data_IF_345880022392
#
_entry.id   IF_345880022392
#
_cell.length_a   1.000
_cell.length_b   1.000
_cell.length_c   1.000
_cell.angle_alpha   90.00
_cell.angle_beta   90.00
_cell.angle_gamma   90.00
#
_symmetry.space_group_name_H-M   'P 1'
#
loop_
_entity.id
_entity.type
_entity.pdbx_description
1 polymer ?
#
# COMPACT_ATOMS: atom_id res chain seq x y z
N UNK A 1 -5.62 -3.94 -6.77
CA UNK A 1 -4.13 -4.02 -6.88
C UNK A 1 -4.34 -2.65 -8.07
N UNK A 2 -4.57 -1.50 -7.61
CA UNK A 2 -4.04 0.18 -8.74
C UNK A 2 -2.62 -0.49 -9.21
N UNK A 3 -2.85 -0.63 -9.88
CA UNK A 3 -1.12 -1.17 -10.63
C UNK A 3 -0.35 0.27 -10.75
N UNK A 4 0.81 0.48 -10.65
CA UNK A 4 1.66 1.65 -11.05
C UNK A 4 1.47 1.02 -12.25
N UNK A 5 0.75 1.71 -13.19
CA UNK A 5 0.60 2.26 -14.74
C UNK A 5 1.57 3.87 -14.33
N UNK A 6 2.68 3.35 -14.83
CA UNK A 6 3.50 3.93 -14.82
C UNK A 6 3.17 4.01 -16.64
N UNK A 7 2.30 5.11 -16.62
CA UNK A 7 2.01 5.78 -18.41
C UNK A 7 3.45 6.53 -18.66
N UNK A 8 4.07 5.80 -19.48
CA UNK A 8 5.19 6.76 -20.11
C UNK A 8 4.65 7.48 -21.17
N UNK A 9 4.38 8.57 -21.20
CA UNK A 9 4.18 9.75 -22.14
C UNK A 9 5.33 10.61 -22.57
N UNK A 10 5.36 10.58 -23.88
CA UNK A 10 6.28 11.95 -24.75
C UNK A 10 5.33 13.19 -25.32
N UNK A 11 5.95 13.81 -25.18
CA UNK A 11 6.07 15.70 -25.65
C UNK A 11 5.51 15.54 -27.20
N UNK A 12 4.25 15.80 -27.40
CA UNK A 12 3.73 15.83 -28.77
C UNK A 12 3.64 17.69 -28.97
N UNK A 13 4.47 18.36 -29.63
CA UNK A 13 4.74 19.57 -29.72
C UNK A 13 2.81 20.38 -30.53
N UNK A 14 2.15 20.92 -29.40
CA UNK A 14 1.09 21.88 -29.83
C UNK A 14 0.17 21.59 -29.19
N UNK A 15 -0.20 20.30 -28.06
CA UNK A 15 -1.46 20.06 -27.54
C UNK A 15 -2.20 20.72 -25.86
N UNK A 16 -2.69 21.24 -25.94
CA UNK A 16 -3.91 21.77 -25.14
C UNK A 16 -4.02 20.71 -23.62
N UNK A 17 -3.09 21.76 -22.34
CA UNK A 17 -3.83 21.02 -20.71
C UNK A 17 -4.73 19.80 -20.55
N UNK A 18 -5.11 18.92 -21.44
CA UNK A 18 -5.58 17.95 -21.20
C UNK A 18 -4.99 16.09 -20.79
N UNK A 19 -3.80 16.35 -21.46
CA UNK A 19 -2.96 14.83 -21.49
C UNK A 19 -1.55 14.73 -20.48
N UNK A 20 -2.25 15.67 -19.28
CA UNK A 20 -1.27 15.60 -18.07
C UNK A 20 -1.63 14.76 -17.11
N UNK A 21 -2.51 13.96 -17.63
CA UNK A 21 -3.21 12.94 -16.73
C UNK A 21 -2.69 11.69 -16.20
N UNK A 22 -1.78 11.10 -17.31
CA UNK A 22 -1.04 9.89 -17.06
C UNK A 22 0.09 9.57 -16.12
N UNK A 23 0.87 10.81 -15.79
CA UNK A 23 1.93 10.38 -15.19
C UNK A 23 1.62 10.25 -13.56
N UNK A 24 0.77 9.75 -13.34
CA UNK A 24 0.48 9.48 -11.77
C UNK A 24 1.28 8.39 -10.70
N UNK A 25 2.41 8.53 -10.28
CA UNK A 25 2.79 8.12 -9.51
C UNK A 25 1.86 7.24 -8.61
N UNK A 26 1.52 5.85 -8.48
CA UNK A 26 0.52 5.30 -8.08
C UNK A 26 0.88 4.48 -6.78
N UNK A 27 1.32 5.77 -5.50
CA UNK A 27 2.03 5.06 -4.23
C UNK A 27 0.99 4.53 -3.47
N UNK A 28 -0.34 4.60 -3.90
CA UNK A 28 -1.60 4.25 -3.14
C UNK A 28 -2.15 3.35 -3.90
N UNK A 29 -1.90 2.45 -4.73
CA UNK A 29 -2.37 1.20 -5.23
C UNK A 29 -3.13 -0.04 -3.97
N UNK A 30 -2.34 0.44 -3.21
CA UNK A 30 -2.98 -0.24 -1.89
C UNK A 30 -3.50 0.72 -0.53
N UNK A 31 -4.70 0.85 -0.15
CA UNK A 31 -5.20 1.99 0.86
C UNK A 31 -4.98 1.85 2.34
N UNK A 32 -3.94 0.62 2.30
CA UNK A 32 -3.72 0.06 3.22
C UNK A 32 -2.82 0.48 4.16
N UNK A 33 -2.30 1.56 3.62
CA UNK A 33 -1.32 2.55 4.41
C UNK A 33 -2.09 2.59 6.20
N UNK A 34 -3.30 2.79 6.38
CA UNK A 34 -3.64 2.95 7.48
C UNK A 34 -4.40 1.66 8.51
N UNK A 35 -4.66 0.68 8.09
CA UNK A 35 -4.78 -0.39 8.65
C UNK A 35 -3.03 -1.10 9.19
N UNK A 36 -3.69 -1.65 10.57
CA UNK A 36 -3.12 -2.32 11.48
C UNK A 36 -2.41 -3.90 10.66
N UNK A 37 -1.90 -5.03 12.19
CA UNK A 37 -1.24 -6.25 11.49
C UNK A 37 -2.10 -7.19 12.54
N UNK A 38 -1.85 -8.25 12.15
CA UNK A 38 -2.48 -9.64 12.73
C UNK A 38 -3.68 -10.15 12.03
N UNK A 39 -3.60 -11.84 12.00
CA UNK A 39 -4.33 -12.51 12.03
C UNK A 39 -5.98 -12.33 12.42
N UNK A 40 -5.49 -12.52 13.69
CA UNK A 40 -6.79 -12.08 14.81
C UNK A 40 -7.60 -10.94 13.88
N UNK A 41 -6.93 -9.86 13.71
CA UNK A 41 -7.83 -8.90 13.12
C UNK A 41 -8.10 -8.82 12.04
N UNK A 42 -7.54 -9.41 11.06
CA UNK A 42 -8.37 -9.70 9.72
C UNK A 42 -9.30 -10.63 9.89
N UNK A 43 -9.04 -11.90 10.74
CA UNK A 43 -10.08 -12.85 10.79
C UNK A 43 -11.43 -11.77 11.31
N UNK A 44 -11.67 -10.98 11.77
CA UNK A 44 -12.76 -9.95 12.03
C UNK A 44 -12.88 -8.46 11.37
N UNK A 45 -12.71 -9.19 9.97
CA UNK A 45 -12.81 -7.51 8.73
C UNK A 45 -11.59 -7.10 9.11
N UNK A 46 -10.83 -6.90 10.22
CA UNK A 46 -9.81 -5.19 10.53
C UNK A 46 -10.70 -4.63 11.73
N UNK A 47 -12.15 -5.17 11.87
CA UNK A 47 -12.82 -4.20 12.98
C UNK A 47 -12.29 -4.39 14.21
N UNK A 48 -11.02 -3.52 14.27
CA UNK A 48 -10.05 -4.01 15.21
C UNK A 48 -10.35 -2.80 16.22
N UNK A 49 -9.76 -1.54 16.46
CA UNK A 49 -10.18 -0.22 16.75
C UNK A 49 -10.57 -0.07 18.25
N UNK A 50 -11.15 -0.96 18.55
CA UNK A 50 -12.20 -1.12 19.91
C UNK A 50 -11.97 -2.50 21.04
N UNK A 51 -11.19 -3.00 20.09
CA UNK A 51 -10.88 -4.58 20.19
C UNK A 51 -9.49 -4.99 20.46
N UNK A 52 -8.45 -3.71 19.80
CA UNK A 52 -6.95 -3.98 19.66
C UNK A 52 -6.04 -4.11 21.49
N UNK A 53 -6.66 -5.82 21.90
CA UNK A 53 -6.24 -6.15 22.80
C UNK A 53 -4.92 -7.24 23.16
N UNK A 54 -4.29 -7.09 22.14
CA UNK A 54 -2.97 -7.85 21.57
C UNK A 54 -1.47 -7.71 21.61
N UNK A 55 -0.56 -7.92 21.26
CA UNK A 55 0.44 -7.72 20.52
C UNK A 55 0.57 -6.95 19.86
N UNK A 56 -0.45 -6.87 18.42
CA UNK A 56 -0.76 -5.90 17.39
C UNK A 56 -1.27 -4.31 17.76
N UNK A 57 -1.90 -4.50 18.96
CA UNK A 57 -2.08 -3.45 19.52
C UNK A 57 -1.71 -1.99 18.73
N UNK A 58 -0.24 -2.03 18.51
CA UNK A 58 0.31 -0.71 18.28
C UNK A 58 -0.27 -0.31 17.20
N UNK A 59 -0.40 -1.16 15.59
CA UNK A 59 -0.53 -0.69 15.20
C UNK A 59 -1.85 -0.68 14.70
N UNK A 60 -3.15 -0.74 14.86
CA UNK A 60 -4.79 -0.42 15.09
C UNK A 60 -4.75 0.87 15.99
N UNK A 61 -4.72 1.09 17.40
CA UNK A 61 -5.18 1.66 18.39
C UNK A 61 -4.04 1.29 19.35
N UNK A 62 -2.90 2.19 19.05
CA UNK A 62 -2.23 2.11 20.96
C UNK A 62 -2.38 2.18 22.30
N UNK A 63 -3.83 2.59 22.20
CA UNK A 63 -4.28 2.63 23.77
C UNK A 63 -4.76 1.25 24.51
N UNK A 64 -4.64 0.16 23.37
CA UNK A 64 -5.10 -1.26 23.50
C UNK A 64 -3.39 -2.00 24.20
N UNK A 65 -2.43 -1.26 24.03
CA UNK A 65 -1.61 -1.28 24.54
C UNK A 65 -1.64 -2.11 25.92
N UNK A 66 -2.58 -0.89 26.99
CA UNK A 66 -2.83 -1.21 28.23
C UNK A 66 -3.24 -2.20 28.89
N UNK A 67 -3.74 -3.14 28.05
CA UNK A 67 -4.54 -4.04 28.14
C UNK A 67 -3.36 -6.01 28.69
N UNK A 68 -2.05 -5.24 27.91
CA UNK A 68 -0.91 -6.32 28.48
C UNK A 68 -0.50 -6.44 29.76
N UNK A 69 -0.47 -7.26 29.99
CA UNK A 69 0.12 -7.97 31.58
C UNK A 69 1.44 -8.60 31.47
N UNK A 70 1.63 -9.46 30.54
CA UNK A 70 2.69 -9.98 30.68
C UNK A 70 3.53 -9.36 29.42
N UNK A 71 5.17 -10.01 29.75
CA UNK A 71 5.73 -9.62 28.46
C UNK A 71 5.52 -10.20 27.42
N UNK A 72 5.56 -10.08 25.92
CA UNK A 72 5.04 -10.62 24.84
C UNK A 72 5.72 -10.98 23.69
N UNK A 73 6.28 -11.67 22.87
CA UNK A 73 6.64 -11.47 21.81
C UNK A 73 5.79 -11.73 20.54
N UNK A 74 5.72 -11.33 19.67
CA UNK A 74 4.77 -11.15 18.52
C UNK A 74 5.22 -11.39 16.74
N UNK A 75 4.97 -12.34 16.05
CA UNK A 75 5.41 -12.73 14.83
C UNK A 75 4.10 -12.82 13.90
N UNK A 76 4.10 -12.02 12.54
CA UNK A 76 2.55 -12.11 11.71
C UNK A 76 3.84 -12.64 10.69
N UNK A 77 3.13 -13.38 9.90
CA UNK A 77 3.12 -13.65 8.11
C UNK A 77 2.17 -13.62 7.69
N UNK A 78 2.21 -13.12 6.33
CA UNK A 78 1.30 -13.11 5.58
C UNK A 78 1.41 -13.42 3.74
N UNK A 79 0.86 -14.42 3.50
CA UNK A 79 0.73 -14.73 2.29
C UNK A 79 -0.31 -13.90 1.41
N UNK A 80 0.27 -13.16 0.11
CA UNK A 80 -0.62 -12.36 -0.87
C UNK A 80 -0.86 -13.42 -2.37
N UNK A 81 -2.14 -13.20 -2.76
CA UNK A 81 -2.22 -13.55 -4.22
C UNK A 81 -3.17 -12.50 -4.67
N UNK A 82 -2.97 -11.85 -5.86
CA UNK A 82 -3.74 -11.08 -6.53
C UNK A 82 -4.31 -11.32 -8.05
N UNK A 83 -4.94 -11.20 -8.16
CA UNK A 83 -5.81 -11.54 -9.71
C UNK A 83 -6.44 -11.12 -10.27
N UNK A 84 -5.89 -9.98 -10.94
CA UNK A 84 -6.56 -9.06 -12.39
C UNK A 84 -7.18 -9.52 -13.48
N UNK A 85 -8.65 -9.58 -13.72
CA UNK A 85 -8.99 -9.42 -15.04
C UNK A 85 -9.21 -8.79 -15.98
N UNK A 86 -9.16 -8.41 -17.32
CA UNK A 86 -8.79 -7.33 -17.69
C UNK A 86 -9.13 -7.87 -19.26
N UNK A 87 -10.54 -7.68 -19.59
CA UNK A 87 -11.11 -8.40 -21.08
C UNK A 87 -10.66 -9.33 -21.02
N UNK A 88 -10.06 -10.25 -21.84
CA UNK A 88 -9.70 -11.80 -22.18
C UNK A 88 -7.91 -11.51 -21.47
N UNK A 89 -7.48 -11.01 -20.80
CA UNK A 89 -6.12 -10.83 -20.08
C UNK A 89 -6.70 -11.51 -18.30
N UNK A 90 -5.77 -12.18 -18.08
CA UNK A 90 -5.56 -12.51 -16.94
C UNK A 90 -4.24 -12.58 -15.91
N UNK A 91 -3.65 -11.41 -14.91
CA UNK A 91 -2.80 -11.31 -14.17
C UNK A 91 -2.73 -12.02 -12.71
N UNK A 92 -1.98 -12.50 -12.76
CA UNK A 92 -1.55 -13.18 -11.18
C UNK A 92 -0.38 -13.04 -10.48
N UNK A 93 -0.47 -12.43 -9.09
CA UNK A 93 0.56 -12.04 -8.58
C UNK A 93 0.46 -13.08 -7.22
N UNK A 94 1.63 -13.57 -6.58
CA UNK A 94 1.67 -13.79 -5.55
C UNK A 94 3.25 -13.48 -4.43
N UNK A 95 2.72 -13.38 -3.51
CA UNK A 95 4.12 -12.75 -2.26
C UNK A 95 3.97 -13.38 -1.10
N UNK A 96 5.26 -13.44 -0.54
CA UNK A 96 5.29 -13.72 0.94
C UNK A 96 6.07 -12.32 1.87
N UNK A 97 5.54 -12.32 2.97
CA UNK A 97 6.43 -10.69 3.90
C UNK A 97 5.73 -11.34 5.64
N UNK A 98 7.10 -11.24 6.21
CA UNK A 98 6.80 -10.48 7.59
C UNK A 98 6.23 -9.40 7.32
N UNK A 99 4.24 -9.70 8.28
CA UNK A 99 3.78 -8.59 7.97
C UNK A 99 3.98 -7.60 9.14
N UNK A 100 4.20 -8.16 10.48
CA UNK A 100 4.62 -7.55 11.60
C UNK A 100 5.54 -8.84 12.56
N UNK A 101 6.16 -7.58 13.34
CA UNK A 101 6.61 -8.22 14.66
C UNK A 101 7.09 -6.95 15.85
N UNK A 102 6.67 -7.73 16.96
CA UNK A 102 6.86 -7.33 18.50
C UNK A 102 7.45 -7.56 19.58
N UNK A 103 8.35 -7.04 20.29
CA UNK A 103 7.91 -7.21 21.92
C UNK A 103 7.30 -6.03 22.57
N UNK A 104 6.40 -6.79 23.76
CA UNK A 104 5.85 -6.01 24.62
C UNK A 104 6.62 -6.25 25.88
N UNK A 105 6.35 -5.19 26.45
CA UNK A 105 7.03 -5.08 28.17
C UNK A 105 5.83 -4.21 29.13
N UNK A 106 5.37 -5.18 29.57
CA UNK A 106 3.94 -4.60 30.51
C UNK A 106 5.11 -3.13 31.53
N UNK A 107 4.41 -2.37 31.81
CA UNK A 107 5.05 -1.24 32.83
C UNK A 107 3.61 -0.89 33.77
N UNK A 108 4.18 -0.68 35.49
CA UNK A 108 3.53 -0.94 36.37
C UNK A 108 4.09 0.61 37.21
N UNK A 109 3.58 1.60 36.89
CA UNK A 109 3.91 2.91 37.67
C UNK A 109 2.56 3.18 38.81
N UNK A 110 2.98 2.18 39.85
CA UNK A 110 1.94 2.90 40.70
C UNK A 110 0.34 2.67 40.78
N UNK A 111 -0.56 3.21 40.45
CA UNK A 111 -2.11 2.71 40.56
C UNK A 111 -2.04 2.56 38.60
N UNK A 112 -1.25 2.80 37.92
CA UNK A 112 -1.51 3.22 36.31
C UNK A 112 -0.65 1.78 35.70
N UNK A 113 -1.31 1.19 35.31
CA UNK A 113 -0.87 0.12 34.38
C UNK A 113 -0.57 0.44 33.13
N UNK A 114 0.26 0.01 32.78
CA UNK A 114 0.13 -0.40 31.23
C UNK A 114 1.23 -1.07 30.26
N UNK A 115 1.85 -0.72 28.53
CA UNK A 115 2.85 -1.29 28.48
C UNK A 115 3.30 -0.53 27.64
N UNK A 116 4.90 -0.62 27.43
CA UNK A 116 5.67 -0.37 25.96
C UNK A 116 5.91 -1.53 24.90
N UNK A 117 6.44 -1.03 23.68
CA UNK A 117 5.96 -1.96 22.77
C UNK A 117 7.74 -1.19 21.64
N UNK A 118 7.98 -2.48 20.88
CA UNK A 118 9.03 -1.86 20.24
C UNK A 118 8.54 -2.94 18.85
N UNK A 119 7.86 -2.45 17.82
CA UNK A 119 7.36 -3.39 16.52
C UNK A 119 8.01 -2.80 14.96
N UNK A 120 8.00 -3.76 14.29
CA UNK A 120 8.38 -3.32 12.88
C UNK A 120 7.13 -3.69 12.53
N UNK A 121 6.59 -3.22 11.26
CA UNK A 121 5.18 -3.55 10.42
C UNK A 121 5.96 -3.40 8.94
N UNK A 122 5.57 -4.15 8.02
CA UNK A 122 5.22 -3.91 6.35
C UNK A 122 3.88 -3.23 6.19
N UNK A 123 4.17 -1.83 6.26
CA UNK A 123 3.14 -0.79 6.06
C UNK A 123 2.17 -1.22 4.73
N UNK A 124 2.82 -1.25 3.74
CA UNK A 124 2.61 -1.66 2.33
C UNK A 124 3.40 -2.96 1.95
N UNK A 125 3.29 -3.33 1.41
CA UNK A 125 4.45 -4.53 0.42
C UNK A 125 4.02 -4.64 -1.20
N UNK A 126 4.92 -4.55 -1.55
CA UNK A 126 4.93 -3.86 -3.37
C UNK A 126 5.57 -5.50 -3.82
N UNK A 127 5.97 -6.29 -3.49
CA UNK A 127 6.17 -7.39 -4.12
C UNK A 127 5.32 -8.20 -4.60
N UNK A 128 5.68 -8.25 -6.09
CA UNK A 128 5.39 -9.36 -7.15
C UNK A 128 5.77 -8.89 -8.33
N UNK A 129 5.00 -9.75 -9.18
CA UNK A 129 5.55 -9.87 -10.59
C UNK A 129 4.27 -10.27 -11.80
N UNK A 130 4.33 -9.50 -12.67
CA UNK A 130 3.03 -9.05 -13.48
C UNK A 130 3.79 -9.25 -14.68
N UNK A 131 2.67 -9.65 -15.74
CA UNK A 131 3.36 -9.65 -17.13
C UNK A 131 2.03 -10.00 -18.29
N UNK A 132 1.67 -8.83 -19.25
CA UNK A 132 0.92 -8.54 -19.98
C UNK A 132 1.77 -8.19 -21.37
N UNK A 133 1.22 -9.22 -22.26
CA UNK A 133 1.34 -9.35 -23.85
C UNK A 133 0.26 -8.37 -24.25
N UNK A 134 0.52 -7.27 -25.26
CA UNK A 134 -0.03 -6.53 -26.08
C UNK A 134 0.41 -6.51 -27.20
N UNK A 135 -0.57 -6.14 -28.12
CA UNK A 135 -0.53 -5.95 -29.75
C UNK A 135 -1.34 -4.46 -30.18
N UNK A 136 -0.18 -4.00 -30.68
CA UNK A 136 -0.37 -2.46 -30.82
C UNK A 136 0.28 -2.45 -32.21
N UNK A 137 -0.23 -1.13 -32.67
CA UNK A 137 0.11 -0.32 -34.42
C UNK A 137 1.51 0.20 -33.93
N UNK A 138 2.59 0.00 -34.51
CA UNK A 138 3.85 1.24 -34.93
C UNK A 138 3.44 2.13 -35.37
N UNK A 139 3.96 3.07 -35.19
CA UNK A 139 4.31 4.48 -35.95
C UNK A 139 4.11 4.07 -37.72
N UNK A 140 4.95 2.93 -38.33
CA UNK A 140 4.06 2.51 -39.62
C UNK A 140 2.84 1.89 -40.05
N UNK A 141 2.19 1.66 -39.06
CA UNK A 141 0.62 0.89 -39.33
C UNK A 141 1.06 -0.74 -38.78
N UNK A 142 2.41 -0.87 -38.80
CA UNK A 142 2.21 -2.60 -38.69
C UNK A 142 1.97 -2.98 -37.38
N UNK A 143 1.18 -4.27 -37.16
CA UNK A 143 1.18 -5.30 -35.76
C UNK A 143 2.39 -5.06 -35.67
N UNK A 144 2.59 -4.50 -34.46
CA UNK A 144 3.92 -5.15 -33.38
C UNK A 144 3.20 -5.73 -31.87
N UNK A 145 3.45 -7.04 -31.54
CA UNK A 145 3.86 -7.57 -30.43
C UNK A 145 4.48 -7.66 -29.66
N UNK A 146 4.67 -6.97 -28.12
CA UNK A 146 5.40 -7.12 -27.30
C UNK A 146 4.92 -7.48 -25.77
N UNK A 147 5.30 -7.94 -24.65
CA UNK A 147 5.19 -8.33 -23.74
C UNK A 147 6.26 -7.64 -22.96
N UNK A 148 5.17 -7.02 -21.96
CA UNK A 148 5.66 -6.30 -20.46
C UNK A 148 5.67 -6.95 -19.25
N UNK A 149 6.73 -7.09 -18.70
CA UNK A 149 6.54 -7.84 -17.32
C UNK A 149 7.06 -6.58 -16.43
N UNK A 150 6.36 -6.56 -15.54
CA UNK A 150 6.81 -5.78 -14.20
C UNK A 150 7.24 -6.66 -13.27
N UNK A 151 8.30 -6.45 -12.19
CA UNK A 151 8.92 -7.29 -11.44
C UNK A 151 9.19 -6.10 -10.04
N UNK A 152 8.18 -6.11 -9.11
CA UNK A 152 8.53 -5.34 -7.86
C UNK A 152 9.06 -5.80 -6.72
N UNK A 153 9.62 -5.65 -5.59
CA UNK A 153 10.19 -5.96 -4.42
C UNK A 153 10.24 -4.75 -3.56
N UNK A 154 10.01 -5.85 -2.32
CA UNK A 154 9.81 -4.31 -1.28
C UNK A 154 8.84 -3.85 -0.63
N UNK A 155 8.69 -3.11 -0.33
CA UNK A 155 7.50 -2.23 0.67
C UNK A 155 8.38 -1.21 1.28
N UNK A 156 7.07 -0.26 2.12
CA UNK A 156 7.34 1.06 3.22
C UNK A 156 6.82 -0.28 4.54
N UNK A 157 7.99 0.36 4.92
CA UNK A 157 8.34 -0.57 5.97
C UNK A 157 8.09 0.48 7.53
N UNK A 158 7.49 -0.07 8.36
CA UNK A 158 7.61 0.98 9.66
C UNK A 158 8.08 0.50 11.08
N UNK A 159 9.25 1.09 11.61
CA UNK A 159 9.62 0.39 12.87
C UNK A 159 8.94 1.81 13.93
N UNK A 160 8.55 1.05 14.76
CA UNK A 160 7.65 1.90 15.90
C UNK A 160 8.17 1.58 17.25
N UNK A 161 7.77 2.42 18.12
CA UNK A 161 7.90 2.49 19.53
C UNK A 161 6.40 3.15 20.14
N UNK A 162 5.83 2.25 20.99
CA UNK A 162 4.72 2.46 21.59
C UNK A 162 4.04 2.47 23.02
N UNK A 163 3.18 3.21 23.22
CA UNK A 163 2.88 3.31 24.66
C UNK A 163 1.37 3.48 24.67
N UNK A 164 0.72 2.58 25.36
CA UNK A 164 -0.82 2.28 26.14
C UNK A 164 -0.70 2.82 27.56
N UNK A 165 -1.39 2.95 28.03
CA UNK A 165 -1.68 3.61 29.41
C UNK A 165 -3.00 3.52 29.98
N UNK A 166 -3.29 3.07 30.96
CA UNK A 166 -4.71 2.86 31.67
C UNK A 166 -4.64 4.12 32.79
N UNK A 167 -5.63 5.42 32.45
CA UNK A 167 -5.80 6.40 33.07
C UNK A 167 -6.69 6.44 33.87
N UNK A 168 -7.50 5.49 33.77
CA UNK A 168 -8.69 4.79 34.88
C UNK A 168 -9.23 3.68 34.62
N UNK A 169 -9.88 3.15 35.35
CA UNK A 169 -11.12 1.92 35.27
C UNK A 169 -11.62 1.59 34.09
N UNK A 170 -12.03 3.21 33.47
CA UNK A 170 -12.99 3.25 31.89
C UNK A 170 -11.94 3.89 30.84
N UNK A 171 -10.86 4.56 31.03
CA UNK A 171 -10.02 5.42 30.20
C UNK A 171 -8.97 4.50 29.82
N UNK A 172 -8.59 4.56 28.35
CA UNK A 172 -7.29 4.30 28.11
C UNK A 172 -6.82 5.38 27.18
N UNK A 173 -5.10 5.41 27.07
CA UNK A 173 -4.85 6.34 26.09
C UNK A 173 -3.52 5.80 26.01
N UNK A 174 -2.90 5.88 24.27
CA UNK A 174 -1.66 5.44 23.85
C UNK A 174 -1.34 6.01 22.74
N UNK A 175 0.07 6.06 22.55
CA UNK A 175 0.52 6.54 21.38
C UNK A 175 1.84 5.67 20.91
N UNK A 176 1.88 6.04 19.58
CA UNK A 176 3.06 5.07 18.83
C UNK A 176 3.95 6.81 18.11
N UNK A 177 5.24 5.94 17.53
CA UNK A 177 6.11 7.25 17.26
C UNK A 177 6.33 6.33 16.04
N UNK A 178 6.61 6.27 14.99
CA UNK A 178 6.87 5.59 13.32
C UNK A 178 7.74 6.16 12.77
N UNK A 179 9.12 5.38 12.78
CA UNK A 179 10.00 5.60 11.59
C UNK A 179 9.44 5.33 10.40
N UNK A 180 9.48 5.69 9.24
CA UNK A 180 9.40 5.13 7.98
C UNK A 180 10.11 4.56 7.60
N UNK A 181 10.47 3.61 6.72
CA UNK A 181 12.40 2.89 6.40
C UNK A 181 11.55 1.94 5.10
N UNK A 182 12.99 2.06 4.17
CA UNK A 182 12.77 1.17 3.55
C UNK A 182 12.05 1.94 1.92
N UNK A 183 11.66 0.57 1.07
CA UNK A 183 10.97 1.36 -0.46
C UNK A 183 11.03 0.03 -0.87
N UNK A 184 10.47 0.54 -2.33
CA UNK A 184 10.80 -0.60 -3.06
C UNK A 184 11.27 -0.27 -4.42
N UNK A 185 11.84 -1.74 -4.87
CA UNK A 185 12.11 -1.45 -6.37
C UNK A 185 11.26 -2.46 -6.93
N UNK A 186 11.51 -1.48 -8.17
CA UNK A 186 10.45 -2.10 -9.88
C UNK A 186 11.63 -2.54 -10.91
N UNK A 187 11.51 -2.99 -11.63
CA UNK A 187 12.11 -3.27 -13.10
C UNK A 187 11.16 -3.54 -13.87
N UNK A 188 10.62 -2.78 -14.79
CA UNK A 188 10.00 -2.76 -15.79
C UNK A 188 10.89 -3.40 -17.23
N UNK A 189 10.63 -4.76 -17.97
CA UNK A 189 11.00 -4.80 -18.95
C UNK A 189 10.08 -5.41 -20.43
N UNK A 190 10.19 -5.01 -21.79
CA UNK A 190 9.82 -4.53 -22.82
C UNK A 190 10.31 -5.47 -23.55
N UNK A 191 9.29 -6.79 -24.64
CA UNK A 191 9.89 -6.95 -25.22
C UNK A 191 9.74 -7.42 -26.30
N UNK A 192 9.91 -6.50 -27.61
CA UNK A 192 9.24 -6.95 -28.99
C UNK A 192 9.28 -8.26 -29.67
N UNK A 193 7.96 -8.49 -30.01
CA UNK A 193 8.54 -10.03 -30.55
C UNK A 193 8.16 -9.73 -32.14
N UNK A 194 8.22 -8.39 -32.76
CA UNK A 194 7.88 -8.36 -34.35
C UNK A 194 9.21 -8.11 -35.04
N UNK A 195 10.25 -7.92 -34.00
CA UNK A 195 11.80 -7.84 -35.28
C UNK A 195 12.27 -9.12 -35.14
N UNK A 196 13.13 -9.32 -36.25
CA UNK A 196 14.32 -10.10 -35.95
C UNK A 196 15.25 -9.90 -35.12
N UNK A 197 15.74 -8.98 -34.60
CA UNK A 197 16.73 -8.87 -33.74
C UNK A 197 16.17 -8.27 -32.10
N UNK A 198 15.02 -9.26 -31.84
CA UNK A 198 14.31 -8.27 -30.38
C UNK A 198 14.37 -7.76 -29.57
N UNK A 199 13.97 -6.45 -29.56
CA UNK A 199 14.44 -5.40 -28.50
C UNK A 199 14.44 -5.53 -27.56
N UNK A 200 14.59 -5.54 -26.63
CA UNK A 200 14.46 -5.29 -25.27
C UNK A 200 14.91 -3.48 -24.42
N UNK A 201 14.06 -3.57 -23.62
CA UNK A 201 13.94 -2.20 -23.06
C UNK A 201 13.71 -2.76 -21.38
N UNK A 202 14.50 -1.62 -20.17
CA UNK A 202 14.63 -2.21 -18.95
C UNK A 202 14.61 -1.07 -18.11
N UNK A 203 13.84 -0.83 -17.68
CA UNK A 203 13.58 0.54 -16.55
C UNK A 203 13.83 -0.42 -15.28
N UNK A 204 14.78 0.36 -14.47
CA UNK A 204 14.63 -0.01 -12.88
C UNK A 204 14.04 1.71 -12.29
N UNK A 205 13.67 1.67 -11.49
CA UNK A 205 12.92 2.60 -10.52
C UNK A 205 13.27 2.03 -8.60
N UNK A 206 13.83 2.90 -8.15
CA UNK A 206 14.16 2.87 -6.76
C UNK A 206 13.58 3.21 -5.89
N UNK A 207 12.43 3.54 -4.99
CA UNK A 207 11.48 4.50 -4.12
C UNK A 207 11.59 4.37 -2.99
N UNK A 208 12.71 5.21 -2.02
CA UNK A 208 12.56 5.23 -0.75
C UNK A 208 11.86 6.15 0.49
N UNK A 209 11.07 5.82 0.36
CA UNK A 209 10.41 6.77 1.60
C UNK A 209 10.75 6.98 2.68
N UNK A 210 11.51 7.90 3.36
CA UNK A 210 11.71 8.07 4.70
C UNK A 210 11.00 9.06 5.66
N UNK A 211 10.61 9.03 6.70
CA UNK A 211 9.40 10.11 7.69
C UNK A 211 9.38 9.66 8.75
N UNK A 212 8.56 10.38 9.54
CA UNK A 212 8.37 10.11 11.16
C UNK A 212 6.75 10.34 10.93
N UNK A 213 5.87 9.55 12.00
CA UNK A 213 4.50 9.82 12.03
C UNK A 213 4.05 9.61 13.50
N UNK A 214 3.33 10.24 13.60
CA UNK A 214 2.60 9.68 15.12
C UNK A 214 1.06 8.84 15.13
N UNK A 215 0.75 8.02 15.95
CA UNK A 215 -0.18 7.81 16.05
C UNK A 215 -1.04 7.82 17.56
N UNK A 216 -2.04 8.02 17.37
CA UNK A 216 -2.70 8.39 19.09
C UNK A 216 -3.84 7.73 19.00
N UNK A 217 -3.85 6.93 20.32
CA UNK A 217 -5.67 6.40 20.69
C UNK A 217 -5.89 6.78 21.72
N UNK A 218 -7.22 6.69 21.56
CA UNK A 218 -7.85 6.66 22.99
C UNK A 218 -8.92 5.56 23.05
N UNK A 219 -9.22 4.76 24.07
CA UNK A 219 -10.25 3.86 24.45
C UNK A 219 -11.24 4.26 25.70
N UNK A 220 -12.17 4.32 25.65
CA UNK A 220 -13.41 4.10 26.72
C UNK A 220 -14.01 3.27 26.86
N UNK A 221 -14.43 2.22 28.02
CA UNK A 221 -15.37 1.35 28.34
C UNK A 221 -16.42 1.75 29.13
N UNK A 222 -17.48 2.43 28.24
CA UNK A 222 -18.70 3.11 29.68
C UNK A 222 -19.38 1.95 30.29
N UNK A 223 -19.30 0.69 29.94
CA UNK A 223 -19.76 -0.19 30.59
C UNK A 223 -19.13 -1.61 30.40
N UNK A 224 -18.38 -2.46 31.16
CA UNK A 224 -17.32 -3.70 31.26
C UNK A 224 -17.66 -4.38 29.37
N UNK A 225 -19.17 -4.50 28.95
CA UNK A 225 -19.29 -5.20 28.15
C UNK A 225 -18.72 -4.26 26.49
N UNK A 226 -18.90 -3.15 26.51
CA UNK A 226 -18.70 -1.93 25.82
C UNK A 226 -17.48 -1.16 25.81
N UNK A 227 -17.12 -0.85 24.86
CA UNK A 227 -15.34 -0.19 24.24
C UNK A 227 -15.74 0.15 22.83
N UNK A 228 -15.67 2.08 23.44
CA UNK A 228 -15.36 2.92 22.10
C UNK A 228 -14.00 3.27 21.93
N UNK A 229 -13.80 3.45 20.72
CA UNK A 229 -12.14 3.90 20.53
C UNK A 229 -12.39 5.27 19.35
N UNK A 230 -11.27 6.10 19.80
CA UNK A 230 -10.62 7.03 18.66
C UNK A 230 -9.45 6.95 18.70
N UNK A 231 -8.99 6.80 16.71
CA UNK A 231 -7.49 6.79 16.94
C UNK A 231 -7.12 7.85 15.46
N UNK A 232 -6.15 8.45 16.09
CA UNK A 232 -5.76 9.23 15.13
C UNK A 232 -4.16 9.26 14.61
N UNK A 233 -3.77 9.30 13.17
CA UNK A 233 -2.87 8.59 12.72
C UNK A 233 -2.73 10.50 12.25
N UNK A 234 -1.16 10.82 12.39
CA UNK A 234 -0.86 12.48 11.73
C UNK A 234 -0.78 12.21 10.83
N UNK A 235 -0.73 13.42 9.48
CA UNK A 235 0.15 13.42 8.38
C UNK A 235 1.36 13.51 8.66
N UNK A 236 2.58 13.35 7.75
CA UNK A 236 3.42 13.60 7.67
C UNK A 236 4.24 13.65 6.38
N UNK A 237 5.54 14.16 6.04
CA UNK A 237 5.98 14.37 4.83
C UNK A 237 7.24 13.62 5.17
N UNK A 238 7.32 12.77 3.84
CA UNK A 238 8.74 11.63 3.59
C UNK A 238 9.61 12.12 2.84
N UNK A 239 10.55 12.20 3.14
CA UNK A 239 12.07 12.31 2.04
C UNK A 239 11.86 11.36 1.25
N UNK A 240 11.64 11.19 -0.31
CA UNK A 240 11.68 9.77 -1.01
C UNK A 240 12.94 10.35 -1.63
N UNK A 241 14.05 9.31 -1.84
CA UNK A 241 14.99 8.90 -3.33
C UNK A 241 14.25 8.18 -4.06
N UNK A 242 13.96 9.22 -5.53
CA UNK A 242 14.14 8.25 -6.94
C UNK A 242 14.98 8.11 -7.49
N UNK A 243 15.62 6.54 -7.44
CA UNK A 243 16.86 6.31 -8.33
C UNK A 243 16.21 5.80 -9.70
N UNK A 244 16.32 6.49 -10.70
CA UNK A 244 15.82 5.58 -12.11
C UNK A 244 17.02 5.33 -12.89
N UNK A 245 16.90 4.03 -13.57
CA UNK A 245 17.89 3.60 -14.46
C UNK A 245 16.91 3.45 -15.71
N UNK A 246 17.62 3.12 -17.50
CA UNK A 246 16.99 3.14 -18.23
C UNK A 246 18.00 1.82 -19.28
N UNK A 247 17.82 0.93 -19.54
CA UNK A 247 18.84 -0.17 -20.61
C UNK A 247 18.55 -0.68 -21.83
N UNK A 248 18.73 -0.19 -22.82
CA UNK A 248 18.42 -0.89 -24.08
C UNK A 248 18.83 -1.81 -24.62
N UNK A 249 18.56 -2.75 -24.80
CA UNK A 249 18.88 -4.27 -25.36
C UNK A 249 18.49 -5.08 -26.88
N UNK A 250 19.49 -5.38 -27.63
CA UNK A 250 19.61 -6.31 -28.57
C UNK A 250 19.31 -7.65 -28.34
N UNK A 251 18.39 -8.70 -28.44
CA UNK A 251 18.36 -9.87 -28.96
C UNK A 251 19.02 -10.60 -29.95
N UNK A 252 20.14 -10.70 -30.77
CA UNK A 252 20.76 -11.40 -32.29
C UNK A 252 20.77 -12.69 -31.79
N UNK A 253 20.60 -13.73 -32.45
CA UNK A 253 20.60 -14.78 -32.21
C UNK A 253 21.19 -15.63 -31.05
N UNK A 254 19.93 -15.38 -29.90
CA UNK A 254 20.11 -15.65 -28.48
C UNK A 254 21.18 -15.02 -27.96
N UNK A 255 22.21 -13.60 -28.45
CA UNK A 255 22.58 -13.37 -27.18
C UNK A 255 22.39 -11.94 -26.96
N UNK A 256 22.32 -11.53 -25.90
CA UNK A 256 21.45 -10.02 -24.96
C UNK A 256 22.83 -9.40 -25.67
N UNK A 257 22.51 -8.12 -26.27
CA UNK A 257 23.66 -7.08 -26.41
C UNK A 257 23.09 -5.97 -25.98
N UNK A 258 24.00 -4.93 -24.74
CA UNK A 258 23.89 -3.95 -24.32
C UNK A 258 23.90 -2.78 -25.33
N UNK A 259 22.66 -2.20 -25.50
CA UNK A 259 22.84 -0.55 -26.55
C UNK A 259 23.48 0.77 -26.21
N UNK A 260 22.40 0.46 -24.86
CA UNK A 260 22.68 2.01 -24.13
C UNK A 260 22.13 1.85 -22.96
N UNK A 261 22.83 2.35 -21.94
CA UNK A 261 23.01 2.42 -20.70
C UNK A 261 22.47 4.32 -20.47
N UNK A 262 21.43 4.28 -20.01
CA UNK A 262 21.38 6.03 -19.59
C UNK A 262 20.62 5.48 -18.01
N UNK A 263 21.95 6.37 -16.99
CA UNK A 263 21.65 6.39 -15.53
C UNK A 263 21.07 7.71 -15.79
N UNK A 264 20.11 7.54 -14.72
CA UNK A 264 19.59 9.17 -14.42
C UNK A 264 20.27 9.35 -13.03
N UNK A 265 20.10 10.82 -12.46
CA UNK A 265 20.41 11.70 -11.45
C UNK A 265 19.19 10.70 -10.51
N UNK A 266 19.70 10.31 -9.22
CA UNK A 266 18.75 10.10 -8.31
C UNK A 266 18.19 11.73 -7.72
N UNK A 267 17.24 11.88 -7.37
CA UNK A 267 16.29 12.96 -7.27
C UNK A 267 15.54 12.37 -5.76
N UNK A 268 15.84 14.02 -4.84
CA UNK A 268 15.02 14.19 -4.22
C UNK A 268 13.22 14.70 -3.75
N UNK A 269 12.18 13.90 -3.85
CA UNK A 269 11.45 14.65 -4.20
C UNK A 269 10.77 14.50 -1.92
N UNK A 270 9.40 15.14 -1.85
CA UNK A 270 9.17 15.30 -0.51
C UNK A 270 7.89 15.04 -0.75
N UNK A 271 7.14 13.96 -0.17
CA UNK A 271 5.60 13.41 -0.09
C UNK A 271 4.80 13.46 1.27
N UNK A 272 3.63 14.82 1.16
CA UNK A 272 3.04 15.03 2.15
C UNK A 272 2.25 13.51 2.17
N UNK A 273 2.39 13.08 3.27
CA UNK A 273 1.32 11.61 3.45
C UNK A 273 0.03 12.32 4.33
N UNK A 274 -1.43 11.87 4.04
CA UNK A 274 -2.15 12.37 4.80
C UNK A 274 -2.43 12.14 5.93
N UNK A 275 -3.44 12.39 6.69
CA UNK A 275 -3.96 12.47 7.99
C UNK A 275 -4.99 11.11 8.13
N UNK A 276 -5.30 10.51 9.09
CA UNK A 276 -5.92 9.38 9.10
C UNK A 276 -7.14 9.12 10.52
N UNK A 277 -8.77 9.13 10.38
CA UNK A 277 -9.32 9.06 11.67
C UNK A 277 -9.69 7.57 11.63
N UNK A 278 -9.49 6.94 13.25
CA UNK A 278 -10.38 6.21 13.22
C UNK A 278 -11.73 5.99 14.43
N UNK A 279 -12.76 5.76 14.00
CA UNK A 279 -13.86 5.13 15.39
C UNK A 279 -14.14 4.07 15.14
N UNK A 280 -13.99 3.44 16.49
CA UNK A 280 -14.77 1.92 16.49
C UNK A 280 -15.55 1.82 17.99
N UNK A 281 -15.86 0.56 17.63
CA UNK A 281 -17.08 0.04 18.67
C UNK A 281 -16.88 -1.16 18.77
N UNK A 282 -16.77 -1.97 19.74
CA UNK A 282 -16.54 -3.37 20.22
C UNK A 282 -17.89 -3.46 21.33
N UNK A 283 -18.50 -4.71 20.76
CA UNK A 283 -19.76 -5.06 21.83
C UNK A 283 -19.60 -6.60 22.31
N UNK A 284 -19.32 -7.02 23.76
CA UNK A 284 -19.31 -8.76 24.21
C UNK A 284 -20.81 -8.63 25.11
N UNK A 285 -21.57 -9.26 24.28
CA UNK A 285 -22.60 -9.18 24.88
C UNK A 285 -23.00 -10.86 25.70
N UNK A 286 -21.89 -11.53 24.93
CA UNK A 286 -21.83 -12.50 26.27
C UNK A 286 -19.84 -12.92 26.47
N UNK A 287 -19.68 -13.61 27.39
CA UNK A 287 -17.93 -13.78 27.76
C UNK A 287 -17.46 -14.28 26.29
N UNK A 288 -18.07 -15.13 25.73
CA UNK A 288 -17.93 -15.77 24.53
C UNK A 288 -17.82 -15.30 23.07
N UNK A 289 -18.47 -14.34 22.95
CA UNK A 289 -19.06 -13.65 21.56
C UNK A 289 -18.74 -12.07 22.10
N UNK A 290 -18.06 -11.85 20.86
CA UNK A 290 -17.68 -9.90 20.69
C UNK A 290 -18.19 -10.17 18.96
N UNK A 291 -18.77 -8.60 19.25
CA UNK A 291 -18.99 -7.66 17.95
C UNK A 291 -18.19 -6.52 17.67
N UNK A 292 -18.02 -6.18 16.68
CA UNK A 292 -17.01 -5.08 16.45
C UNK A 292 -17.39 -4.48 15.15
N UNK A 293 -17.40 -3.39 15.06
CA UNK A 293 -17.45 -2.26 13.99
C UNK A 293 -16.39 -1.05 14.22
N UNK A 294 -16.14 -0.50 12.63
CA UNK A 294 -14.97 0.75 12.75
C UNK A 294 -15.33 1.19 11.31
N UNK A 295 -15.10 2.94 11.73
CA UNK A 295 -15.44 3.15 10.59
C UNK A 295 -13.72 3.91 10.24
N UNK A 296 -13.18 4.42 9.64
CA UNK A 296 -12.05 4.85 9.24
C UNK A 296 -11.97 5.79 7.94
N UNK A 297 -11.33 7.07 7.89
CA UNK A 297 -11.32 8.42 6.89
C UNK A 297 -9.77 8.33 6.76
N UNK A 298 -9.32 8.47 5.24
CA UNK A 298 -7.90 9.18 5.49
C UNK A 298 -7.93 9.97 4.11
N UNK A 299 -7.66 11.39 4.60
CA UNK A 299 -7.37 12.93 3.58
C UNK A 299 -6.67 12.24 2.63
N UNK A 300 -6.85 11.92 1.68
CA UNK A 300 -5.71 11.62 0.28
C UNK A 300 -5.98 12.60 -0.63
N UNK A 301 -7.07 13.22 -0.48
CA UNK A 301 -7.25 14.55 -1.37
C UNK A 301 -6.25 16.06 -1.10
N UNK A 302 -5.88 15.33 0.49
CA UNK A 302 -4.53 16.32 1.13
C UNK A 302 -3.44 15.85 0.64
N UNK A 303 -3.19 15.20 -0.12
CA UNK A 303 -1.91 14.36 -0.59
C UNK A 303 -1.13 15.24 -0.90
N UNK A 304 0.19 15.48 -1.48
CA UNK A 304 0.90 16.53 -1.95
C UNK A 304 2.19 16.14 -2.15
N UNK A 305 2.64 16.56 -3.75
CA UNK A 305 4.27 16.35 -3.96
C UNK A 305 4.70 17.60 -3.73
N UNK A 306 6.09 17.82 -2.81
CA UNK A 306 6.40 19.27 -2.94
C UNK A 306 7.88 19.25 -2.94
N UNK A 307 8.65 20.26 -3.20
CA UNK A 307 9.86 20.27 -4.31
C UNK A 307 10.33 19.40 -4.99
N UNK A 308 9.05 19.34 -6.41
CA UNK A 308 9.34 18.17 -7.43
C UNK A 308 10.01 19.26 -8.64
N UNK A 309 10.75 18.99 -8.75
CA UNK A 309 11.43 19.74 -10.24
C UNK A 309 11.06 18.36 -11.49
N UNK A 310 10.62 19.04 -12.17
CA UNK A 310 10.20 19.02 -14.06
C UNK A 310 11.74 18.51 -14.92
N UNK A 311 11.87 17.48 -14.30
CA UNK A 311 13.27 16.90 -15.21
C UNK A 311 12.97 16.75 -16.69
N UNK A 312 11.86 16.87 -17.31
CA UNK A 312 11.44 16.93 -19.00
C UNK A 312 12.09 18.31 -19.13
N UNK A 313 12.60 19.28 -18.39
CA UNK A 313 12.48 20.69 -18.36
C UNK A 313 14.47 20.75 -18.68
N UNK A 314 14.99 19.91 -17.72
CA UNK A 314 16.44 20.08 -17.25
C UNK A 314 17.05 18.62 -17.88
N UNK A 315 17.33 18.44 -19.06
CA UNK A 315 18.27 17.32 -19.80
C UNK A 315 19.16 17.73 -18.43
N UNK A 316 19.83 15.81 -18.03
CA UNK A 316 20.84 15.90 -17.71
C UNK A 316 22.36 16.50 -17.90
N UNK A 317 22.85 17.43 -16.49
CA UNK A 317 24.17 18.25 -17.10
C UNK A 317 24.85 17.16 -16.24
N UNK A 318 25.48 16.18 -16.47
CA UNK A 318 26.53 15.68 -15.76
C UNK A 318 27.85 16.80 -16.01
N UNK A 319 28.33 16.95 -14.94
CA UNK A 319 29.38 17.55 -14.88
C UNK A 319 29.29 19.22 -15.90
N UNK A 320 28.12 20.21 -15.67
CA UNK A 320 28.20 21.10 -16.35
C UNK A 320 28.36 21.30 -17.67
N UNK A 321 28.24 20.11 -18.55
CA UNK A 321 28.21 20.02 -19.83
C UNK A 321 26.86 19.25 -20.27
N UNK A 322 26.02 19.69 -21.45
CA UNK A 322 24.93 19.73 -21.78
C UNK A 322 25.10 17.69 -22.28
N UNK A 323 24.33 17.58 -22.08
CA UNK A 323 24.68 15.97 -22.17
C UNK A 323 24.32 15.57 -23.91
N UNK A 324 24.99 15.02 -24.74
CA UNK A 324 25.00 15.02 -25.82
C UNK A 324 23.42 14.37 -26.43
N UNK A 325 22.93 15.31 -27.31
CA UNK A 325 21.69 14.91 -27.35
C UNK A 325 21.64 13.48 -27.79
N UNK A 326 20.55 12.91 -27.16
CA UNK A 326 20.30 11.40 -27.52
C UNK A 326 20.51 11.21 -28.88
N UNK A 327 21.06 9.94 -29.11
CA UNK A 327 20.65 9.71 -30.56
C UNK A 327 19.56 9.70 -31.40
N UNK A 328 19.43 10.39 -32.50
CA UNK A 328 18.08 10.41 -32.94
C UNK A 328 17.63 8.90 -32.75
N UNK A 329 16.29 9.07 -31.76
CA UNK A 329 15.61 8.13 -31.05
C UNK A 329 14.74 7.30 -32.06
N UNK A 330 15.36 6.25 -32.40
CA UNK A 330 14.94 5.40 -33.40
C UNK A 330 13.53 4.90 -32.65
N UNK A 331 12.97 5.45 -31.46
CA UNK A 331 11.76 5.16 -30.76
C UNK A 331 11.44 6.22 -30.06
N UNK A 332 10.73 7.66 -31.01
CA UNK A 332 10.45 8.77 -30.37
C UNK A 332 9.62 8.43 -29.08
N UNK A 333 8.91 7.42 -28.79
CA UNK A 333 7.60 6.74 -27.72
C UNK A 333 8.27 6.75 -27.06
N UNK A 334 9.61 6.86 -26.50
CA UNK A 334 9.82 6.04 -24.67
C UNK A 334 9.93 7.52 -24.25
N UNK A 335 9.11 8.38 -23.35
CA UNK A 335 9.24 9.22 -22.35
C UNK A 335 9.41 8.70 -21.73
N UNK A 336 10.20 9.37 -20.04
CA UNK A 336 10.34 8.96 -18.80
C UNK A 336 9.17 9.41 -17.95
N UNK A 337 9.05 8.41 -17.28
CA UNK A 337 7.95 8.73 -16.19
C UNK A 337 7.91 9.93 -15.26
N UNK A 338 7.47 10.99 -15.29
CA UNK A 338 6.87 11.50 -14.38
C UNK A 338 6.49 11.69 -13.29
N UNK A 339 6.68 11.89 -12.30
CA UNK A 339 5.57 12.06 -11.47
C UNK A 339 4.72 12.86 -11.28
N UNK A 340 3.38 12.06 -11.69
CA UNK A 340 2.11 12.72 -12.05
C UNK A 340 1.51 13.62 -10.90
N UNK A 341 1.75 14.70 -10.88
CA UNK A 341 1.44 15.73 -10.06
C UNK A 341 -0.34 16.83 -10.88
N UNK A 342 -0.95 16.82 -9.84
CA UNK A 342 -2.05 18.47 -10.45
C UNK A 342 -1.79 19.55 -9.82
N UNK A 343 -1.47 20.64 -10.63
CA UNK A 343 -1.63 21.64 -10.03
C UNK A 343 -2.94 22.26 -8.78
N UNK A 344 -2.53 22.74 -7.67
CA UNK A 344 -3.38 23.03 -6.79
C UNK A 344 -4.21 23.93 -7.84
N UNK A 345 -5.42 23.90 -7.67
CA UNK A 345 -6.74 24.62 -8.85
C UNK A 345 -6.52 25.76 -8.24
N UNK A 346 -6.58 25.63 -6.70
CA UNK A 346 -6.84 27.11 -6.07
C UNK A 346 -5.46 28.18 -5.65
N UNK A 347 -4.28 27.27 -5.79
CA UNK A 347 -3.25 28.21 -5.96
C UNK A 347 -2.00 27.51 -7.20
N UNK A 348 -2.24 27.91 -8.05
CA UNK A 348 -2.07 26.68 -9.55
C UNK A 348 0.04 27.52 -9.46
N UNK A 349 0.38 29.06 -8.52
CA UNK A 349 1.67 28.74 -8.94
C UNK A 349 2.68 27.91 -7.40
N UNK A 350 1.83 27.42 -6.66
CA UNK A 350 2.61 26.53 -5.27
C UNK A 350 3.59 25.51 -5.99
N UNK A 351 4.63 25.16 -5.55
CA UNK A 351 5.62 24.59 -6.10
C UNK A 351 4.64 23.59 -5.81
N UNK A 352 4.06 22.85 -4.34
CA UNK A 352 3.13 21.57 -3.88
C UNK A 352 2.30 21.47 -5.09
N UNK A 353 2.24 19.85 -5.39
CA UNK A 353 1.04 20.02 -6.59
C UNK A 353 0.08 18.52 -5.92
N UNK A 354 -1.02 18.62 -6.15
CA UNK A 354 -1.98 16.97 -5.85
C UNK A 354 -1.87 16.25 -6.19
N UNK A 355 -1.67 14.89 -5.40
CA UNK A 355 -1.79 13.89 -5.90
C UNK A 355 -3.27 13.34 -6.88
N UNK A 356 -4.00 13.97 -7.07
CA UNK A 356 -5.30 14.24 -7.31
C UNK A 356 -5.86 12.79 -6.79
N UNK A 357 -5.67 12.85 -5.97
CA UNK A 357 -6.23 11.51 -5.02
C UNK A 357 -7.53 11.72 -4.46
N UNK A 358 -8.70 10.84 -4.19
CA UNK A 358 -9.93 11.24 -3.33
C UNK A 358 -9.69 10.52 -1.98
N UNK A 359 -10.30 11.08 -0.97
CA UNK A 359 -10.40 10.19 -0.08
C UNK A 359 -10.88 8.97 0.61
N UNK A 360 -9.89 8.42 0.98
CA UNK A 360 -10.87 7.00 1.28
C UNK A 360 -11.24 6.88 2.62
N UNK A 361 -12.41 5.64 2.43
CA UNK A 361 -13.04 5.61 3.41
C UNK A 361 -13.55 4.09 3.81
N UNK A 362 -13.26 3.29 4.83
CA UNK A 362 -13.01 1.98 5.09
C UNK A 362 -14.16 2.03 6.23
N UNK A 363 -15.32 1.10 6.25
CA UNK A 363 -16.56 0.52 7.32
C UNK A 363 -15.93 -0.93 7.45
N UNK A 364 -15.77 -1.31 8.54
CA UNK A 364 -15.45 -2.66 8.90
C UNK A 364 -16.43 -3.56 10.16
N UNK A 365 -16.62 -4.26 9.56
CA UNK A 365 -17.46 -5.08 10.66
C UNK A 365 -17.24 -6.82 11.08
N UNK A 366 -17.07 -7.06 12.27
CA UNK A 366 -16.64 -8.62 12.56
C UNK A 366 -17.16 -8.91 13.58
N UNK A 367 -17.26 -10.23 14.09
CA UNK A 367 -17.37 -10.97 14.75
C UNK A 367 -16.35 -12.43 15.52
N UNK A 368 -16.55 -12.42 16.98
CA UNK A 368 -15.30 -13.41 17.29
C UNK A 368 -16.10 -14.22 18.23
N UNK A 369 -16.51 -15.92 18.14
CA UNK A 369 -17.22 -16.58 18.77
C UNK A 369 -15.99 -17.44 19.35
N UNK A 370 -15.73 -17.61 20.84
CA UNK A 370 -15.04 -18.65 21.70
C UNK A 370 -15.52 -20.04 22.09
N UNK A 371 -15.11 -20.56 20.98
CA UNK A 371 -15.35 -22.12 21.73
C UNK A 371 -14.79 -22.72 22.74
N UNK A 372 -15.23 -22.88 23.67
CA UNK A 372 -14.69 -23.76 25.14
C UNK A 372 -15.26 -24.95 25.08
N UNK A 373 -14.32 -26.13 24.95
CA UNK A 373 -14.49 -27.45 25.08
C UNK A 373 -13.28 -28.36 25.82
N UNK A 374 -12.88 -28.95 26.50
CA UNK A 374 -12.37 -29.52 27.44
C UNK A 374 -11.16 -28.50 28.07
N UNK A 375 -11.59 -27.09 28.41
CA UNK A 375 -10.33 -25.98 28.50
C UNK A 375 -9.63 -25.91 27.48
N UNK A 376 -9.96 -26.34 26.08
CA UNK A 376 -9.00 -26.09 24.99
C UNK A 376 -9.81 -24.28 24.57
N UNK A 377 -9.46 -23.43 24.60
CA UNK A 377 -10.73 -22.55 23.46
C UNK A 377 -9.65 -22.08 22.61
N UNK A 378 -10.51 -21.86 20.98
CA UNK A 378 -11.00 -22.26 19.78
C UNK A 378 -11.52 -20.62 19.55
N UNK A 379 -11.09 -19.51 19.10
CA UNK A 379 -11.80 -18.30 18.49
C UNK A 379 -11.84 -18.72 17.22
N UNK A 380 -13.35 -18.81 16.68
CA UNK A 380 -14.06 -18.64 15.33
C UNK A 380 -14.17 -17.00 14.85
N UNK A 381 -13.86 -16.67 14.05
CA UNK A 381 -13.93 -15.19 13.46
C UNK A 381 -14.82 -14.87 11.83
N UNK A 382 -15.47 -13.90 11.59
CA UNK A 382 -15.78 -13.60 10.62
C UNK A 382 -15.68 -12.26 10.38
N UNK A 383 -16.00 -11.44 9.42
CA UNK A 383 -16.00 -10.28 9.23
C UNK A 383 -15.99 -9.47 7.75
N UNK A 384 -16.85 -8.69 7.30
CA UNK A 384 -17.02 -7.98 6.48
C UNK A 384 -16.23 -6.42 6.20
N UNK A 385 -15.61 -5.76 5.04
CA UNK A 385 -15.48 -4.72 4.94
C UNK A 385 -15.97 -4.19 3.71
N UNK A 386 -15.66 -3.00 3.05
CA UNK A 386 -16.27 -2.20 2.25
C UNK A 386 -15.36 -0.73 2.15
N UNK A 387 -14.42 -1.15 1.29
CA UNK A 387 -12.98 0.34 1.33
C UNK A 387 -13.29 1.13 -0.24
N UNK A 388 -13.77 2.08 -0.04
CA UNK A 388 -13.63 3.40 -0.74
C UNK A 388 -12.47 3.58 -1.26
N UNK A 389 -12.55 3.41 -2.42
CA UNK A 389 -11.32 3.83 -3.28
C UNK A 389 -10.77 5.35 -3.31
N UNK A 390 -9.12 5.35 -3.84
CA UNK A 390 -9.12 6.74 -3.61
C UNK A 390 -8.43 7.35 -5.26
N UNK A 391 -8.54 6.66 -5.84
CA UNK A 391 -8.20 6.84 -7.24
C UNK A 391 -9.83 6.74 -8.24
N UNK A 392 -10.25 7.80 -8.83
CA UNK A 392 -11.41 7.49 -9.36
C UNK A 392 -11.79 7.39 -10.68
N UNK A 393 -12.65 6.44 -11.17
CA UNK A 393 -12.23 5.71 -12.54
C UNK A 393 -12.42 7.21 -13.72
N UNK A 394 -12.03 7.20 -14.81
CA UNK A 394 -12.45 8.09 -16.20
C UNK A 394 -13.65 8.79 -15.92
N UNK A 395 -14.57 7.70 -15.51
CA UNK A 395 -16.21 8.79 -15.31
C UNK A 395 -16.16 9.36 -13.99
N UNK A 396 -15.16 9.61 -13.36
CA UNK A 396 -15.32 10.26 -12.04
C UNK A 396 -16.28 9.86 -11.06
N UNK A 397 -16.44 8.67 -11.51
CA UNK A 397 -16.96 7.63 -10.14
C UNK A 397 -15.64 6.82 -9.03
N UNK A 398 -16.03 6.80 -7.76
CA UNK A 398 -15.17 6.08 -6.88
C UNK A 398 -15.15 4.76 -6.70
N UNK A 399 -14.58 3.95 -7.11
CA UNK A 399 -14.49 2.18 -7.24
C UNK A 399 -14.67 2.15 -5.52
N UNK A 400 -15.64 0.53 -5.53
CA UNK A 400 -15.65 0.45 -3.93
C UNK A 400 -15.04 -1.11 -4.20
N UNK A 401 -14.18 -1.59 -2.93
CA UNK A 401 -13.79 -2.88 -2.81
C UNK A 401 -14.49 -3.28 -1.37
N UNK A 402 -15.06 -4.48 -2.00
CA UNK A 402 -15.82 -5.18 -0.71
C UNK A 402 -14.65 -6.70 -0.49
N UNK A 403 -14.71 -7.10 1.12
CA UNK A 403 -14.12 -8.09 0.91
C UNK A 403 -14.81 -9.06 2.19
N UNK A 404 -14.60 -10.17 2.54
CA UNK A 404 -15.15 -11.33 3.45
C UNK A 404 -13.72 -11.73 3.88
N UNK A 405 -13.66 -12.17 5.48
CA UNK A 405 -12.68 -12.32 6.41
C UNK A 405 -13.37 -13.60 7.02
N UNK A 406 -12.27 -15.09 7.30
CA UNK A 406 -12.51 -15.93 8.11
C UNK A 406 -11.79 -15.67 9.05
N UNK A 407 -11.20 -16.10 10.13
CA UNK A 407 -10.41 -16.58 10.78
C UNK A 407 -10.96 -18.04 12.26
N UNK A 408 -9.78 -18.61 12.45
CA UNK A 408 -10.01 -18.92 13.60
C UNK A 408 -8.36 -19.12 14.42
N UNK A 409 -8.12 -19.48 15.41
CA UNK A 409 -7.10 -19.42 16.27
C UNK A 409 -6.84 -20.42 17.63
N UNK A 410 -5.88 -20.85 18.45
CA UNK A 410 -5.91 -21.88 19.07
C UNK A 410 -4.81 -21.15 20.40
N UNK A 411 -5.66 -20.94 21.68
CA UNK A 411 -4.76 -21.08 22.94
C UNK A 411 -3.99 -21.91 23.33
N UNK A 412 -2.61 -21.89 23.36
CA UNK A 412 -2.49 -22.89 24.09
C UNK A 412 -1.12 -22.69 25.10
N UNK A 413 -1.59 -22.27 26.55
CA UNK A 413 -0.99 -22.22 27.40
C UNK A 413 0.15 -20.14 27.34
N UNK A 414 0.76 -20.59 27.14
CA UNK A 414 1.72 -19.04 26.68
C UNK A 414 1.36 -18.72 25.28
N UNK A 415 1.16 -19.38 24.36
CA UNK A 415 0.99 -19.48 22.95
C UNK A 415 -0.06 -19.26 22.91
N UNK A 416 -0.44 -18.25 21.92
CA UNK A 416 -1.59 -18.11 21.01
C UNK A 416 -1.11 -18.17 19.48
N UNK A 417 -1.81 -19.17 18.44
CA UNK A 417 -1.80 -19.29 17.20
C UNK A 417 -2.50 -18.49 16.40
N UNK A 418 -2.83 -17.71 15.53
CA UNK A 418 -4.37 -17.34 14.69
C UNK A 418 -3.83 -17.29 13.11
N UNK A 419 -4.66 -17.38 12.31
CA UNK A 419 -5.42 -17.90 11.28
C UNK A 419 -6.04 -17.02 10.84
N UNK A 420 -5.78 -16.14 9.28
CA UNK A 420 -6.87 -15.51 8.90
C UNK A 420 -6.63 -15.60 7.10
N UNK A 421 -8.11 -15.63 6.75
CA UNK A 421 -8.28 -15.27 4.87
C UNK A 421 -9.10 -14.63 4.64
N UNK A 422 -8.31 -13.42 3.88
CA UNK A 422 -9.31 -12.45 3.58
C UNK A 422 -9.45 -12.69 1.95
N UNK A 423 -10.73 -12.44 1.40
CA UNK A 423 -11.11 -12.59 0.32
C UNK A 423 -11.57 -10.76 -0.13
N UNK A 424 -10.58 -10.20 -1.52
CA UNK A 424 -11.30 -8.99 -1.58
C UNK A 424 -11.84 -8.87 -2.71
N UNK A 425 -12.50 -8.16 -3.32
CA UNK A 425 -12.85 -7.85 -4.81
C UNK A 425 -13.41 -6.56 -4.80
N UNK A 426 -13.32 -6.21 -6.49
CA UNK A 426 -13.73 -4.92 -6.69
C UNK A 426 -13.09 -4.56 -8.25
N UNK A 427 -14.17 -3.50 -8.29
CA UNK A 427 -13.91 -3.74 -9.86
C UNK A 427 -13.54 -1.92 -10.33
N UNK A 428 -12.51 -1.77 -11.22
CA UNK A 428 -12.36 -0.17 -11.20
C UNK A 428 -12.00 -0.25 -12.86
N UNK A 429 -12.08 1.12 -13.60
CA UNK A 429 -11.54 0.99 -15.06
C UNK A 429 -10.55 2.06 -14.96
N UNK A 430 -9.79 2.22 -15.99
CA UNK A 430 -8.89 2.40 -16.58
C UNK A 430 -9.08 3.09 -18.33
N UNK A 431 -8.49 4.50 -18.35
CA UNK A 431 -8.54 5.03 -19.77
C UNK A 431 -8.01 3.47 -20.45
N UNK A 432 -7.65 3.59 -21.74
CA UNK A 432 -7.30 2.81 -22.53
C UNK A 432 -5.45 2.70 -23.07
N UNK A 433 -5.20 4.04 -22.39
CA UNK A 433 -3.99 4.32 -22.94
C UNK A 433 -3.14 3.86 -21.73
N UNK A 434 -3.53 3.99 -20.20
CA UNK A 434 -3.44 3.38 -19.19
C UNK A 434 -3.36 2.34 -19.40
N UNK A 435 -4.01 1.88 -20.01
CA UNK A 435 -4.70 -0.07 -19.91
C UNK A 435 -3.41 -0.57 -21.03
N UNK A 436 -3.10 0.14 -21.92
CA UNK A 436 -2.50 -0.23 -22.60
C UNK A 436 -0.24 -0.36 -22.27
N UNK A 437 -0.16 0.11 -21.10
CA UNK A 437 0.95 0.36 -21.07
C UNK A 437 1.60 1.99 -21.46
N UNK A 438 1.12 2.99 -22.13
CA UNK A 438 2.08 3.78 -22.59
C UNK A 438 1.82 3.85 -24.13
N UNK A 439 2.29 4.53 -24.38
CA UNK A 439 2.94 5.55 -25.49
C UNK A 439 3.04 4.96 -26.88
N UNK A 440 2.42 4.76 -27.09
CA UNK A 440 2.49 4.67 -29.14
C UNK A 440 1.18 5.93 -29.47
N UNK A 441 1.52 6.77 -30.30
CA UNK A 441 0.76 7.58 -30.80
C UNK A 441 -0.04 6.79 -31.63
N UNK A 442 -1.57 6.96 -30.94
CA UNK A 442 -2.41 6.50 -31.33
C UNK A 442 -2.84 7.58 -32.28
N UNK A 443 -3.53 7.12 -33.63
CA UNK A 443 -3.82 8.66 -34.26
C UNK A 443 -5.41 8.89 -34.03
N UNK A 444 -5.13 10.27 -33.75
CA UNK A 444 -5.92 11.22 -33.58
C UNK A 444 -7.31 10.08 -32.97
N UNK A 445 -8.01 10.62 -31.80
CA UNK A 445 -8.62 10.53 -31.17
C UNK A 445 -10.10 9.90 -31.08
N UNK A 446 -10.00 8.15 -31.59
CA UNK A 446 -11.52 7.81 -31.01
C UNK A 446 -11.31 7.90 -29.46
N UNK A 447 -12.41 8.29 -28.73
CA UNK A 447 -12.60 8.10 -27.86
C UNK A 447 -12.15 7.05 -26.94
N UNK A 448 -11.54 6.82 -26.55
CA UNK A 448 -11.36 5.06 -26.49
C UNK A 448 -12.25 5.02 -24.74
N UNK A 449 -13.22 4.00 -24.71
CA UNK A 449 -14.11 3.64 -23.89
C UNK A 449 -13.33 3.15 -22.62
N UNK A 450 -13.37 3.40 -21.53
CA UNK A 450 -12.94 2.79 -20.46
C UNK A 450 -12.60 1.50 -20.11
N UNK A 451 -11.55 0.70 -20.03
CA UNK A 451 -11.47 -0.46 -19.85
C UNK A 451 -12.00 -0.92 -18.33
N UNK A 452 -12.31 -1.79 -18.44
CA UNK A 452 -13.10 -2.79 -16.86
C UNK A 452 -12.01 -3.67 -16.59
N UNK A 453 -11.71 -3.61 -15.67
CA UNK A 453 -10.83 -4.60 -14.52
C UNK A 453 -11.62 -4.57 -13.33
N UNK A 454 -11.35 -6.14 -12.88
CA UNK A 454 -11.94 -6.77 -12.24
C UNK A 454 -10.73 -6.98 -11.72
N UNK A 455 -10.61 -6.93 -9.68
CA UNK A 455 -9.48 -7.56 -8.87
C UNK A 455 -10.39 -8.54 -7.96
N UNK A 456 -9.44 -9.31 -7.55
CA UNK A 456 -9.31 -10.35 -6.62
C UNK A 456 -8.13 -9.93 -5.77
N UNK A 457 -8.38 -9.90 -4.36
CA UNK A 457 -7.18 -10.32 -3.86
C UNK A 457 -7.53 -11.39 -2.32
N UNK A 458 -6.48 -12.12 -2.60
CA UNK A 458 -6.43 -13.09 -1.23
C UNK A 458 -5.39 -12.96 -0.57
N UNK A 459 -5.47 -12.69 0.35
CA UNK A 459 -4.74 -13.00 2.09
C UNK A 459 -4.68 -13.99 2.63
N UNK A 460 -3.75 -14.68 3.02
CA UNK A 460 -3.58 -15.36 4.36
C UNK A 460 -2.60 -15.29 5.14
N UNK A 461 -3.03 -14.78 6.55
CA UNK A 461 -2.47 -14.51 7.68
C UNK A 461 -1.93 -15.27 8.78
N UNK A 462 -0.85 -15.19 9.17
CA UNK A 462 -0.59 -16.57 10.58
C UNK A 462 0.18 -15.54 11.36
N UNK A 463 -0.32 -15.84 12.55
CA UNK A 463 0.05 -15.31 13.72
C UNK A 463 0.52 -15.89 14.86
N UNK A 464 1.97 -15.66 15.63
CA UNK A 464 2.15 -16.14 17.09
C UNK A 464 2.04 -15.16 17.72
N UNK A 465 1.70 -15.36 18.86
CA UNK A 465 2.41 -14.49 20.18
C UNK A 465 2.82 -15.06 21.35
N UNK A 466 3.59 -15.07 21.60
CA UNK A 466 4.27 -15.86 22.94
C UNK A 466 3.95 -15.11 24.26
N UNK A 467 3.31 -14.90 25.04
CA UNK A 467 3.03 -14.79 26.73
C UNK A 467 4.55 -15.56 27.72
N UNK A 468 5.31 -14.39 28.24
CA UNK A 468 5.96 -14.98 28.80
C UNK A 468 5.64 -15.14 30.16
N UNK A 469 5.74 -16.42 30.87
CA UNK A 469 4.88 -16.74 32.36
C UNK A 469 6.23 -16.59 32.68
N UNK A 470 6.54 -15.72 33.80
CA UNK A 470 7.68 -15.23 34.56
C UNK A 470 7.12 -14.44 35.72
N UNK A 471 7.95 -14.70 37.08
CA UNK A 471 7.34 -13.51 37.99
C UNK A 471 8.48 -12.24 37.64
N UNK A 472 8.11 -11.55 36.64
CA UNK A 472 8.62 -10.34 36.38
C UNK A 472 7.64 -9.05 36.57
N UNK A 473 7.82 -8.75 37.92
CA UNK A 473 7.09 -7.69 38.36
C UNK A 473 8.17 -7.47 39.30
N UNK A 474 8.47 -6.04 40.13
CA UNK A 474 8.79 -5.62 41.38
C UNK A 474 7.69 -6.27 42.95
#
# INVERSE_FOLDING_TARGET
VALLALAITGPAAGQTSTERDTDRIDITGRQNLTLGSGARAYGMGGAFLARADDATAASWNPAGLSYLRLPEVSLVGVSNSFDTERGVDFDRFAGRAIDFAAFTWPLSLGEVGGAVQVSYQRAISFDGRRSIQTTALDSTGNLTKFTDEAVSDGGFDVVAFGSGLRLSRRVRAGFTVNRWLNGYTQTLTRTYESFKLRPKREYDLDFRPRGWSFNLGVMVSPIEQVNVAVVYKTPFTADVRLDKARRDYWVEDGTLREVTRNAFASEAVRLEFPSSFGFGVSWRPLDTLTLSADFTRTTWSEARIVDYFDLAATGPTVGGIPAVPPPPNIYPELQYPTLGAVPDPDNPEDPARLLGQQDAEQIRVGVEWVLIKGGLKIPLRAGYFNDRQITPNPTGDIPRFNGFTVGTGLILGSMLLDFAYVHEFGEYSVTADAAAGGEFDAPTAIAQSPVRNALTTNRFFASIIYRFSGRWGP
#
